data_IF_649323962573
#
_entry.id   IF_649323962573
#
_cell.length_a   1.000
_cell.length_b   1.000
_cell.length_c   1.000
_cell.angle_alpha   90.00
_cell.angle_beta   90.00
_cell.angle_gamma   90.00
#
_symmetry.space_group_name_H-M   'P 1'
#
loop_
_entity.id
_entity.type
_entity.pdbx_description
1 polymer ?
#
# COMPACT_ATOMS: atom_id res chain seq x y z
N UNK A 1 -7.85 8.13 2.07
CA UNK A 1 -6.00 7.32 2.47
C UNK A 1 -5.94 6.89 1.13
N UNK A 2 -4.55 6.87 0.78
CA UNK A 2 -4.16 6.99 -0.81
C UNK A 2 -3.27 5.50 0.00
N UNK A 3 -2.64 4.78 -1.54
CA UNK A 3 -2.20 3.71 -1.02
C UNK A 3 -0.82 4.05 -0.70
N UNK A 4 0.34 5.00 -0.94
CA UNK A 4 1.14 5.30 -0.20
C UNK A 4 0.84 5.08 1.00
N UNK A 5 -0.04 6.14 1.72
CA UNK A 5 -0.49 6.31 3.47
C UNK A 5 -0.75 4.55 3.87
N UNK A 6 -1.10 4.05 3.13
CA UNK A 6 -1.56 2.43 3.91
C UNK A 6 -0.41 2.14 3.76
N UNK A 7 0.38 1.77 2.89
CA UNK A 7 1.92 1.52 2.81
C UNK A 7 3.08 2.06 3.87
N UNK A 8 3.18 3.17 4.07
CA UNK A 8 3.62 3.38 5.39
C UNK A 8 3.48 2.68 6.46
N UNK A 9 1.90 2.91 7.12
CA UNK A 9 1.15 2.65 8.11
C UNK A 9 1.34 0.99 8.39
N UNK A 10 1.46 -0.02 7.26
CA UNK A 10 1.86 -1.12 7.30
C UNK A 10 3.30 -1.67 7.27
N UNK A 11 4.19 -0.75 7.12
CA UNK A 11 5.50 -0.85 7.23
C UNK A 11 6.28 -0.76 8.74
N UNK A 12 5.40 0.45 8.98
CA UNK A 12 5.98 0.95 10.64
C UNK A 12 5.16 0.23 11.62
N UNK A 13 3.62 -0.12 11.17
CA UNK A 13 3.08 -1.70 11.99
C UNK A 13 3.95 -2.82 12.55
N UNK A 14 4.89 -2.94 11.09
CA UNK A 14 6.00 -4.03 10.63
C UNK A 14 7.48 -3.70 11.72
N UNK A 15 7.64 -2.15 12.43
CA UNK A 15 8.85 -1.62 12.93
C UNK A 15 9.55 -2.29 11.32
N UNK A 16 9.56 -1.90 10.59
CA UNK A 16 10.77 -1.68 9.16
C UNK A 16 11.21 -0.68 8.81
N UNK A 17 12.48 -0.57 8.62
CA UNK A 17 12.72 0.64 7.71
C UNK A 17 12.27 0.63 6.05
N UNK A 18 12.22 1.75 5.28
CA UNK A 18 11.89 1.49 4.17
C UNK A 18 13.02 0.82 2.82
N UNK A 19 14.05 0.83 3.94
CA UNK A 19 15.47 -0.48 3.03
C UNK A 19 14.40 -2.08 3.07
N UNK A 20 14.83 -1.87 4.44
CA UNK A 20 14.40 -3.52 4.84
C UNK A 20 12.56 -3.63 4.27
N UNK A 21 11.59 -3.18 3.71
CA UNK A 21 10.47 -3.02 3.48
C UNK A 21 10.33 -3.50 2.17
N UNK A 22 11.14 -2.61 0.95
CA UNK A 22 11.27 -2.66 -0.52
C UNK A 22 11.99 -3.84 -0.77
N UNK A 23 13.07 -4.18 0.26
CA UNK A 23 14.03 -5.41 0.12
C UNK A 23 14.82 -5.06 -1.92
N UNK A 24 14.96 -5.81 -2.56
CA UNK A 24 15.53 -5.47 -4.30
C UNK A 24 13.96 -5.47 -5.16
N UNK A 25 12.63 -5.07 -4.25
CA UNK A 25 11.50 -4.86 -5.46
C UNK A 25 12.05 -3.41 -6.19
N UNK A 26 12.22 -2.87 -5.08
CA UNK A 26 11.94 -1.45 -6.05
C UNK A 26 13.32 -0.57 -5.29
N UNK A 27 13.59 0.80 -5.23
CA UNK A 27 14.54 1.53 -4.63
C UNK A 27 13.96 2.35 -3.20
N UNK A 28 14.81 2.29 -2.20
CA UNK A 28 14.33 2.87 -0.95
C UNK A 28 13.37 4.29 -1.06
N UNK A 29 14.65 4.90 -2.32
CA UNK A 29 14.08 6.24 -2.67
C UNK A 29 12.79 6.51 -3.26
N UNK A 30 12.85 5.45 -4.51
CA UNK A 30 11.33 5.66 -5.04
C UNK A 30 10.36 5.62 -4.00
N UNK A 31 10.40 4.35 -3.08
CA UNK A 31 9.53 3.81 -2.36
C UNK A 31 9.03 5.23 -1.20
N UNK A 32 10.24 6.10 -0.96
CA UNK A 32 10.09 6.90 0.03
C UNK A 32 9.44 8.50 -0.38
N UNK A 33 9.65 8.10 -1.99
CA UNK A 33 8.13 9.23 -2.49
C UNK A 33 6.89 9.09 -2.53
N UNK A 34 6.52 7.51 -2.82
CA UNK A 34 5.40 6.53 -2.54
C UNK A 34 4.47 6.67 -1.57
N UNK A 35 5.21 6.83 -0.39
CA UNK A 35 5.02 7.05 0.95
C UNK A 35 4.39 8.70 1.24
N UNK A 36 5.34 9.09 0.55
CA UNK A 36 4.37 10.99 0.62
C UNK A 36 3.61 11.10 -0.41
N UNK A 37 3.52 10.34 -1.40
CA UNK A 37 2.08 10.50 -2.72
C UNK A 37 3.04 11.17 -4.08
N UNK A 38 4.34 11.52 -3.78
CA UNK A 38 4.87 12.10 -4.59
C UNK A 38 4.91 11.79 -6.21
N UNK A 39 5.11 10.33 -6.03
CA UNK A 39 5.21 8.67 -6.71
C UNK A 39 3.81 8.27 -6.85
N UNK A 40 3.69 7.56 -7.87
CA UNK A 40 2.35 6.66 -8.24
C UNK A 40 3.40 5.47 -8.31
N UNK A 41 2.77 4.03 -8.03
CA UNK A 41 3.39 2.96 -7.60
C UNK A 41 2.75 1.96 -8.99
N UNK A 42 3.32 1.25 -9.34
CA UNK A 42 2.45 0.04 -10.32
C UNK A 42 1.86 -0.76 -9.87
N UNK A 43 0.77 -1.39 -10.40
CA UNK A 43 0.14 -2.61 -9.75
C UNK A 43 1.05 -4.09 -9.33
N UNK A 44 1.80 -4.32 -10.44
CA UNK A 44 3.32 -4.99 -10.57
C UNK A 44 4.02 -5.17 -8.90
N UNK A 45 4.40 -3.55 -8.75
CA UNK A 45 5.08 -3.54 -7.87
C UNK A 45 4.61 -3.10 -6.44
N UNK A 46 3.49 -2.82 -6.55
CA UNK A 46 2.59 -2.75 -5.14
C UNK A 46 2.46 -4.77 -4.49
N UNK A 47 1.83 -5.56 -5.41
CA UNK A 47 1.61 -6.78 -5.50
C UNK A 47 2.98 -7.44 -4.63
N UNK A 48 4.39 -7.15 -5.14
CA UNK A 48 5.90 -7.80 -5.36
C UNK A 48 5.61 -7.18 -3.52
N UNK A 49 5.53 -6.03 -3.20
CA UNK A 49 5.95 -5.65 -1.76
C UNK A 49 4.80 -6.14 -1.00
N UNK A 50 3.52 -6.02 -1.40
CA UNK A 50 2.38 -7.24 -0.19
C UNK A 50 3.43 -8.39 0.20
N UNK A 51 3.10 -9.52 -0.97
CA UNK A 51 3.68 -10.44 -1.08
C UNK A 51 5.23 -10.93 -0.48
N UNK A 52 6.25 -10.05 -0.48
CA UNK A 52 7.50 -9.56 0.02
C UNK A 52 7.46 -9.54 1.84
N UNK A 53 6.60 -8.78 1.86
CA UNK A 53 5.98 -8.36 3.56
C UNK A 53 5.17 -9.04 4.10
N UNK A 54 4.51 -10.35 3.33
CA UNK A 54 3.88 -11.25 3.83
C UNK A 54 2.28 -10.63 3.84
N UNK A 55 1.84 -9.55 3.27
CA UNK A 55 0.35 -8.94 3.33
C UNK A 55 -0.53 -9.77 1.94
N UNK A 56 -1.53 -9.88 2.33
CA UNK A 56 -2.69 -10.50 1.71
C UNK A 56 -3.06 -9.49 1.07
N UNK A 57 -2.96 -9.50 -0.89
CA UNK A 57 -3.37 -8.28 -1.32
C UNK A 57 -5.11 -8.20 -1.27
N UNK A 58 -5.97 -9.03 -0.38
CA UNK A 58 -7.22 -8.79 -0.66
C UNK A 58 -7.17 -7.94 0.74
N UNK A 59 -6.84 -7.86 1.99
CA UNK A 59 -6.57 -7.23 3.52
C UNK A 59 -5.97 -6.10 2.83
N UNK A 60 -5.24 -5.58 2.15
CA UNK A 60 -4.82 -4.62 1.93
C UNK A 60 -6.12 -3.92 1.21
N UNK A 61 -6.62 -4.49 0.71
CA UNK A 61 -7.85 -3.41 -0.95
C UNK A 61 -8.55 -2.99 0.12
N UNK A 62 -9.43 -4.08 0.73
CA UNK A 62 -10.45 -4.07 1.91
C UNK A 62 -9.93 -3.02 2.84
N UNK A 63 -8.83 -3.15 3.49
CA UNK A 63 -8.20 -1.57 4.27
C UNK A 63 -8.69 -0.20 3.65
N UNK A 64 -8.07 -0.36 2.25
CA UNK A 64 -8.56 0.84 1.36
C UNK A 64 -9.75 1.40 1.22
N UNK A 65 -10.29 0.02 0.65
CA UNK A 65 -12.32 0.70 0.62
C UNK A 65 -12.82 0.98 1.78
N UNK A 66 -12.63 0.20 3.28
CA UNK A 66 -13.30 0.37 4.21
C UNK A 66 -13.63 1.64 4.62
N UNK A 67 -12.67 2.83 3.91
CA UNK A 67 -12.86 4.39 4.09
C UNK A 67 -14.12 4.94 2.48
N UNK A 68 -14.36 4.10 1.60
CA UNK A 68 -15.35 4.32 0.50
C UNK A 68 -16.35 3.57 0.77
N UNK A 69 -16.51 2.94 1.77
CA UNK A 69 -18.15 2.51 2.33
C UNK A 69 -19.30 3.08 2.28
N UNK A 70 -18.58 4.51 2.13
CA UNK A 70 -20.01 5.59 2.15
C UNK A 70 -20.95 5.79 1.06
N UNK A 71 -19.81 5.62 -0.27
CA UNK A 71 -20.02 6.06 -1.69
C UNK A 71 -20.94 4.37 -2.46
N UNK A 72 -20.58 3.20 -2.04
CA UNK A 72 -21.38 1.70 -2.44
C UNK A 72 -22.40 1.21 -2.64
N UNK A 73 -23.29 1.89 -1.41
CA UNK A 73 -24.63 1.89 -1.24
C UNK A 73 -25.89 1.90 -2.18
N UNK A 74 -25.85 3.03 -2.85
CA UNK A 74 -26.20 4.03 -4.16
C UNK A 74 -26.34 3.22 -5.46
N UNK A 75 -26.18 1.85 -5.01
CA UNK A 75 -26.53 1.19 -6.83
C UNK A 75 -27.18 -0.49 -6.92
N UNK A 76 -27.94 -0.12 -5.77
CA UNK A 76 -29.02 -1.03 -5.56
C UNK A 76 -30.51 -0.70 -5.63
N UNK A 77 -30.71 -0.11 -7.17
CA UNK A 77 -31.98 0.16 -7.84
C UNK A 77 -32.57 -1.48 -8.33
#
# INVERSE_FOLDING_TARGET
MSIGELLKKYRVAQMKTQKQWVGNIISPSFYAKVEKNIHRITVEDLLALLHYNKILAIDFFNKLDKKDKTNYEFKKK
#
